data_IF_258925307618
#
_entry.id   IF_258925307618
#
_cell.length_a   1.000
_cell.length_b   1.000
_cell.length_c   1.000
_cell.angle_alpha   90.00
_cell.angle_beta   90.00
_cell.angle_gamma   90.00
#
_symmetry.space_group_name_H-M   'P 1'
#
loop_
_entity.id
_entity.type
_entity.pdbx_description
1 polymer ?
#
# COMPACT_ATOMS: atom_id res chain seq x y z
N UNK A 1 26.64 6.21 -7.43
CA UNK A 1 25.03 6.68 -7.10
C UNK A 1 24.30 5.18 -8.00
N UNK A 2 23.40 4.70 -7.48
CA UNK A 2 22.48 3.67 -7.84
C UNK A 2 21.25 4.22 -8.57
N UNK A 3 21.21 3.99 -9.53
CA UNK A 3 19.97 5.01 -10.42
C UNK A 3 18.90 3.57 -10.60
N UNK A 4 19.11 2.48 -10.37
CA UNK A 4 18.38 1.05 -10.87
C UNK A 4 17.65 0.16 -9.99
N UNK A 5 17.92 0.60 -8.58
CA UNK A 5 17.50 0.60 -7.23
C UNK A 5 15.73 1.36 -6.73
N UNK A 6 14.23 0.53 -7.35
CA UNK A 6 13.33 1.31 -6.55
C UNK A 6 13.37 1.30 -5.07
N UNK A 7 12.27 1.73 -4.91
CA UNK A 7 11.49 1.65 -3.50
C UNK A 7 11.97 0.23 -2.75
N UNK A 8 11.82 0.69 -1.07
CA UNK A 8 12.11 -0.84 -0.38
C UNK A 8 10.90 -0.48 0.17
N UNK A 9 9.39 -1.49 0.18
CA UNK A 9 8.42 -1.21 0.53
C UNK A 9 8.79 -2.50 2.33
N UNK A 10 7.81 -1.97 3.59
CA UNK A 10 8.24 -2.62 4.75
C UNK A 10 6.74 -3.46 4.77
N UNK A 11 6.25 -4.24 5.72
CA UNK A 11 5.56 -4.69 6.06
C UNK A 11 4.41 -3.89 6.59
N UNK A 12 3.12 -3.38 6.10
CA UNK A 12 2.07 -2.98 6.06
C UNK A 12 1.16 -2.96 7.38
N UNK A 13 0.66 -1.58 8.21
CA UNK A 13 0.18 -1.71 9.46
C UNK A 13 -1.10 -1.83 9.14
N UNK A 14 -2.13 -3.04 9.47
CA UNK A 14 -3.02 -3.33 9.19
C UNK A 14 -4.04 -4.07 10.60
N UNK A 15 -3.43 -2.92 11.71
CA UNK A 15 -4.20 -3.65 12.81
C UNK A 15 -5.37 -2.80 13.15
N UNK A 16 -5.85 -1.91 12.46
CA UNK A 16 -6.94 -0.90 12.81
C UNK A 16 -7.81 -1.30 11.64
N UNK A 17 -7.25 -1.83 10.20
CA UNK A 17 -8.63 -2.62 9.50
C UNK A 17 -8.74 -3.63 9.86
N UNK A 18 -10.63 -3.41 9.75
CA UNK A 18 -11.26 -4.56 10.49
C UNK A 18 -12.20 -4.80 9.37
N UNK A 19 -12.25 -4.43 8.20
CA UNK A 19 -13.01 -4.83 6.66
C UNK A 19 -13.94 -3.87 6.71
N UNK A 20 -14.07 -2.53 7.46
CA UNK A 20 -14.69 -1.52 7.31
C UNK A 20 -14.66 -0.23 6.11
N UNK A 21 -15.01 0.85 5.53
CA UNK A 21 -14.50 1.76 4.79
C UNK A 21 -14.39 2.46 5.81
N UNK A 22 -13.47 3.83 5.13
CA UNK A 22 -12.19 4.78 5.86
C UNK A 22 -11.43 4.33 7.32
N UNK A 23 -11.30 3.19 7.12
CA UNK A 23 -10.31 2.66 7.69
C UNK A 23 -8.79 2.77 7.55
N UNK A 24 -7.74 3.11 8.18
CA UNK A 24 -6.47 2.92 7.62
C UNK A 24 -5.60 1.64 7.14
N UNK A 25 -4.98 1.88 6.09
CA UNK A 25 -4.01 0.72 6.32
C UNK A 25 -2.71 1.88 6.00
N UNK A 26 -1.25 1.34 6.88
CA UNK A 26 -0.31 2.25 7.11
C UNK A 26 0.73 1.35 6.57
N UNK A 27 2.07 2.06 5.26
CA UNK A 27 2.71 1.29 5.09
C UNK A 27 4.58 2.29 5.05
N UNK A 28 5.49 2.29 5.85
CA UNK A 28 6.51 2.53 5.58
C UNK A 28 7.52 2.25 3.79
N UNK A 29 7.63 3.12 2.91
CA UNK A 29 8.49 3.39 2.02
C UNK A 29 9.81 4.18 1.81
N UNK A 30 10.71 3.30 1.35
CA UNK A 30 11.69 3.63 2.05
C UNK A 30 12.73 4.13 0.39
N UNK A 31 13.25 4.88 0.15
CA UNK A 31 13.82 4.86 -1.11
C UNK A 31 15.03 6.14 -1.20
N UNK A 32 16.18 5.74 -1.91
CA UNK A 32 17.10 6.93 -1.68
C UNK A 32 16.87 8.37 -2.87
N UNK A 33 15.63 8.10 -3.73
CA UNK A 33 14.94 9.11 -4.51
C UNK A 33 13.66 9.71 -3.91
N UNK A 34 13.43 10.79 -4.46
CA UNK A 34 11.49 10.82 -3.71
C UNK A 34 10.82 9.49 -4.48
N UNK A 35 9.61 9.22 -2.91
CA UNK A 35 9.14 8.45 -3.70
C UNK A 35 7.45 9.48 -4.52
N UNK A 36 7.05 8.90 -5.21
CA UNK A 36 6.10 10.21 -5.95
C UNK A 36 4.99 9.64 -5.75
N UNK A 37 4.84 7.98 -5.53
CA UNK A 37 3.36 7.65 -5.62
C UNK A 37 3.63 6.17 -4.78
N UNK A 38 2.50 6.13 -4.23
CA UNK A 38 1.93 4.97 -3.59
C UNK A 38 0.73 4.13 -3.64
N UNK A 39 0.60 3.28 -4.53
CA UNK A 39 -1.08 2.94 -4.73
C UNK A 39 -1.11 1.63 -3.89
N UNK A 40 -2.17 1.53 -3.08
CA UNK A 40 -2.86 0.26 -2.85
C UNK A 40 -4.14 -0.62 -3.29
N UNK A 41 -4.09 -2.15 -3.45
CA UNK A 41 -4.88 -2.62 -4.41
C UNK A 41 -5.77 -3.65 -3.58
N UNK A 42 -6.64 -3.94 -2.81
CA UNK A 42 -6.79 -5.03 -1.88
C UNK A 42 -8.22 -6.00 -2.62
N UNK A 43 -7.68 -6.95 -2.72
CA UNK A 43 -8.57 -8.17 -3.51
C UNK A 43 -9.22 -9.16 -2.40
N UNK A 44 -10.20 -9.38 -2.73
CA UNK A 44 -11.17 -10.22 -2.00
C UNK A 44 -10.25 -11.80 -2.05
N UNK A 45 -10.81 -12.46 -1.31
CA UNK A 45 -10.36 -14.15 -0.82
C UNK A 45 -9.99 -14.98 -2.77
N UNK A 46 -11.40 -14.62 -3.73
CA UNK A 46 -11.61 -15.17 -4.77
C UNK A 46 -10.56 -14.74 -5.89
N UNK A 47 -9.87 -13.66 -5.68
CA UNK A 47 -8.87 -12.46 -6.36
C UNK A 47 -9.69 -11.64 -6.80
N UNK A 48 -10.89 -11.63 -6.96
CA UNK A 48 -11.58 -10.07 -7.02
C UNK A 48 -10.90 -9.13 -6.89
N UNK A 49 -10.76 -7.90 -7.51
CA UNK A 49 -10.59 -6.74 -7.14
C UNK A 49 -11.75 -5.75 -6.67
N UNK A 50 -11.69 -5.61 -5.39
CA UNK A 50 -12.35 -4.81 -4.22
C UNK A 50 -12.54 -3.18 -4.44
N UNK A 51 -11.23 -2.62 -4.00
CA UNK A 51 -10.78 -1.38 -4.10
C UNK A 51 -9.60 -1.31 -4.63
N UNK A 52 -8.83 0.06 -4.98
CA UNK A 52 -8.01 0.45 -5.52
C UNK A 52 -7.84 2.29 -5.18
N UNK A 53 -6.65 2.44 -4.59
CA UNK A 53 -6.24 4.18 -4.67
C UNK A 53 -5.46 4.56 -4.22
N UNK A 54 -4.88 5.77 -4.48
CA UNK A 54 -3.35 6.11 -4.13
C UNK A 54 -3.66 6.52 -2.56
N UNK A 55 -2.56 6.35 -1.72
CA UNK A 55 -2.17 6.38 -0.28
C UNK A 55 -2.07 7.77 -0.19
N UNK A 56 -2.11 8.43 0.55
CA UNK A 56 -1.76 9.88 1.01
C UNK A 56 0.15 9.44 1.96
N UNK A 57 0.93 10.65 1.62
CA UNK A 57 2.29 10.70 2.83
C UNK A 57 1.79 11.45 4.01
N UNK A 58 2.34 10.86 4.96
CA UNK A 58 2.20 11.53 6.26
C UNK A 58 3.45 12.83 6.10
N UNK A 59 2.77 13.68 6.56
CA UNK A 59 3.69 14.75 7.09
C UNK A 59 5.20 14.76 7.73
N UNK A 60 5.50 13.68 8.72
CA UNK A 60 6.33 12.89 9.39
C UNK A 60 7.25 11.64 9.24
N UNK A 61 8.35 11.51 8.29
CA UNK A 61 8.33 10.32 7.90
C UNK A 61 8.35 10.28 6.32
N UNK A 62 8.32 8.47 6.15
CA UNK A 62 8.20 7.87 5.27
C UNK A 62 7.21 7.04 5.11
N UNK A 63 5.91 7.27 6.22
CA UNK A 63 4.82 6.60 6.09
C UNK A 63 3.84 6.85 4.56
N UNK A 64 2.66 6.07 4.53
CA UNK A 64 2.21 6.35 3.27
C UNK A 64 0.30 5.86 3.88
N UNK A 65 -0.04 6.42 3.93
CA UNK A 65 -1.51 6.10 4.89
C UNK A 65 -2.70 6.07 3.63
N UNK A 66 -3.38 4.47 3.44
CA UNK A 66 -4.51 4.46 2.64
C UNK A 66 -5.75 4.56 3.13
N UNK A 67 -6.79 4.89 2.99
CA UNK A 67 -8.40 4.63 3.26
C UNK A 67 -8.90 4.56 2.79
N UNK A 68 -9.72 3.13 3.53
CA UNK A 68 -10.31 2.13 2.26
C UNK A 68 -11.56 3.21 1.93
N UNK A 69 -12.57 2.60 1.04
CA UNK A 69 -13.47 3.38 0.66
C UNK A 69 -14.41 2.35 0.79
N UNK A 70 -14.52 0.95 0.47
CA UNK A 70 -15.62 -0.16 0.39
C UNK A 70 -15.26 -1.17 1.96
N UNK A 71 -16.29 -1.53 2.04
CA UNK A 71 -16.75 -2.46 2.96
C UNK A 71 -16.16 -3.98 2.53
N UNK A 72 -15.32 -4.53 3.19
CA UNK A 72 -14.98 -6.44 2.98
C UNK A 72 -15.98 -6.90 4.08
N UNK A 73 -16.90 -7.18 4.34
CA UNK A 73 -17.47 -8.47 4.84
C UNK A 73 -16.27 -9.66 5.50
N UNK A 74 -15.71 -9.81 4.35
CA UNK A 74 -14.70 -11.02 4.76
C UNK A 74 -13.14 -10.76 4.46
N UNK A 75 -12.85 -10.67 5.68
CA UNK A 75 -11.05 -10.44 5.90
C UNK A 75 -10.51 -11.66 5.43
N UNK A 76 -10.72 -12.48 5.71
CA UNK A 76 -9.93 -13.96 5.94
C UNK A 76 -9.60 -13.96 4.22
N UNK A 77 -8.48 -14.46 3.97
CA UNK A 77 -7.97 -14.44 2.85
C UNK A 77 -8.24 -12.97 1.50
N UNK A 78 -8.37 -12.27 2.43
CA UNK A 78 -8.21 -11.11 1.59
C UNK A 78 -6.84 -10.65 1.26
N UNK A 79 -6.24 -10.53 0.14
CA UNK A 79 -5.30 -9.79 -0.01
C UNK A 79 -4.81 -8.37 -1.01
N UNK A 80 -3.57 -7.71 -0.09
CA UNK A 80 -3.17 -6.88 0.20
C UNK A 80 -2.28 -6.48 -1.14
N UNK A 81 -2.15 -5.74 -2.70
CA UNK A 81 -0.82 -5.39 -2.80
C UNK A 81 -0.63 -4.06 -2.79
N UNK A 82 0.40 -3.52 -2.82
CA UNK A 82 1.33 -1.93 -2.46
C UNK A 82 1.90 -1.85 -3.76
N UNK A 83 1.85 -0.69 -4.41
CA UNK A 83 2.84 -0.51 -5.36
C UNK A 83 3.74 0.65 -4.97
N UNK A 84 4.89 0.50 -5.19
CA UNK A 84 5.62 2.60 -4.45
C UNK A 84 6.32 2.16 -6.19
N UNK A 85 6.30 3.93 -6.31
CA UNK A 85 7.01 4.46 -7.37
C UNK A 85 7.93 5.59 -6.68
N UNK A 86 9.36 6.01 -7.41
CA UNK A 86 9.49 6.82 -7.04
C UNK A 86 10.03 8.04 -8.13
N UNK A 87 10.98 8.98 -8.25
CA UNK A 87 10.66 10.24 -9.38
C UNK A 87 11.13 9.83 -10.73
N UNK A 88 12.49 8.86 -10.50
CA UNK A 88 13.29 8.00 -11.84
C UNK A 88 11.67 7.21 -12.73
N UNK A 89 11.37 7.27 -11.98
CA UNK A 89 10.21 5.65 -12.58
C UNK A 89 10.38 4.31 -12.17
N UNK A 90 11.36 4.20 -11.30
CA UNK A 90 11.39 2.53 -9.96
C UNK A 90 10.24 2.28 -9.73
N UNK A 91 9.82 0.97 -9.73
CA UNK A 91 8.58 0.39 -9.34
C UNK A 91 9.04 -0.65 -8.39
N UNK A 92 8.17 -0.51 -7.20
CA UNK A 92 8.66 -2.33 -6.38
C UNK A 92 7.18 -2.43 -5.87
N UNK A 93 6.76 -3.73 -5.92
CA UNK A 93 5.14 -4.23 -5.68
C UNK A 93 5.78 -5.13 -4.06
N UNK A 94 4.60 -5.23 -3.12
CA UNK A 94 4.53 -5.87 -2.18
C UNK A 94 2.88 -6.67 -2.30
N UNK A 95 3.30 -7.87 -2.21
CA UNK A 95 1.39 -8.83 -1.54
C UNK A 95 2.02 -9.29 -0.72
N UNK A 96 0.64 -9.16 0.28
CA UNK A 96 0.83 -9.86 1.42
C UNK A 96 -0.80 -10.16 1.42
N UNK A 97 -0.83 -11.31 2.56
CA UNK A 97 -2.48 -11.46 2.91
C UNK A 97 -2.71 -11.03 4.59
N UNK A 98 -4.56 -10.51 4.60
CA UNK A 98 -4.77 -10.11 5.80
C UNK A 98 -5.00 -10.77 6.60
#
# INVERSE_FOLDING_TARGET
MDYLKGPEIADPVTSHYKGKKKQPITVTVVDNFRVVRVTFFLYAADRTLLEQGPAKKEILGNDWTYWTKVANLKLRGTMLRIEAEDLPGNRTVLQTKL
#
